data_IF_310068300124
#
_entry.id   IF_310068300124
#
_cell.length_a   1.000
_cell.length_b   1.000
_cell.length_c   1.000
_cell.angle_alpha   90.00
_cell.angle_beta   90.00
_cell.angle_gamma   90.00
#
_symmetry.space_group_name_H-M   'P 1'
#
loop_
_entity.id
_entity.type
_entity.pdbx_description
1 polymer ?
#
# COMPACT_ATOMS: atom_id res chain seq x y z
N UNK A 1 -12.70 8.87 -2.88
CA UNK A 1 -13.48 7.58 -2.36
C UNK A 1 -13.88 7.75 -0.81
N UNK A 2 -15.17 7.34 -0.54
CA UNK A 2 -15.46 7.18 1.05
C UNK A 2 -15.65 5.58 1.35
N UNK A 3 -15.62 5.19 3.06
CA UNK A 3 -16.38 4.41 3.38
C UNK A 3 -17.68 4.40 3.05
N UNK A 4 -18.76 5.29 3.28
CA UNK A 4 -19.93 5.56 2.87
C UNK A 4 -20.09 5.09 1.32
N UNK A 5 -19.60 5.67 0.48
CA UNK A 5 -19.76 5.45 -0.90
C UNK A 5 -19.30 4.09 -1.23
N UNK A 6 -18.27 3.29 -0.38
CA UNK A 6 -18.01 1.88 -0.71
C UNK A 6 -18.80 1.08 -0.45
N UNK A 7 -19.68 1.40 0.81
CA UNK A 7 -20.54 0.46 1.41
C UNK A 7 -22.18 0.90 1.74
N UNK A 8 -22.07 1.72 0.83
CA UNK A 8 -23.42 2.16 1.04
C UNK A 8 -24.43 2.39 2.00
N UNK A 9 -23.39 2.96 3.03
CA UNK A 9 -23.95 3.09 4.16
C UNK A 9 -23.84 5.02 4.87
N UNK A 10 -24.77 5.45 5.38
CA UNK A 10 -24.57 6.73 5.70
C UNK A 10 -24.60 7.14 7.28
N UNK A 11 -24.24 6.27 7.97
CA UNK A 11 -24.45 5.60 9.26
C UNK A 11 -22.94 6.06 10.41
N UNK A 12 -22.20 5.77 10.18
CA UNK A 12 -20.94 6.43 10.24
C UNK A 12 -20.91 7.25 10.97
N UNK A 13 -20.34 6.66 12.46
CA UNK A 13 -19.92 8.00 13.50
C UNK A 13 -18.77 7.58 13.22
N UNK A 14 -18.30 9.19 13.24
CA UNK A 14 -16.55 9.80 13.56
C UNK A 14 -16.05 9.09 14.50
N UNK A 15 -16.68 9.29 15.74
CA UNK A 15 -16.38 8.95 17.11
C UNK A 15 -16.26 7.69 17.29
N UNK A 16 -17.00 6.78 16.69
CA UNK A 16 -16.19 5.76 17.09
C UNK A 16 -15.71 4.90 16.11
N UNK A 17 -15.70 5.24 14.97
CA UNK A 17 -14.57 4.67 13.62
C UNK A 17 -13.07 5.34 14.44
N UNK A 18 -12.64 6.68 15.14
CA UNK A 18 -11.59 7.04 15.56
C UNK A 18 -11.49 6.17 17.11
N UNK A 19 -12.20 5.39 17.64
CA UNK A 19 -12.13 4.76 19.06
C UNK A 19 -11.43 3.38 18.43
N UNK A 20 -11.93 3.16 16.98
CA UNK A 20 -11.66 1.98 16.29
C UNK A 20 -10.19 1.85 16.30
N UNK A 21 -10.04 2.70 14.80
CA UNK A 21 -8.49 3.14 14.67
C UNK A 21 -7.46 3.18 15.65
N UNK A 22 -7.97 3.73 17.04
CA UNK A 22 -6.53 3.74 17.76
C UNK A 22 -6.63 2.44 18.51
N UNK A 23 -7.39 1.60 18.71
CA UNK A 23 -7.40 0.61 18.87
C UNK A 23 -6.52 -0.44 17.58
N UNK A 24 -6.56 -0.21 16.72
CA UNK A 24 -5.77 -1.15 15.78
C UNK A 24 -4.79 -0.62 15.63
N UNK A 25 -4.26 1.02 15.63
CA UNK A 25 -3.08 1.31 16.10
C UNK A 25 -2.41 0.54 16.82
N UNK A 26 -3.26 0.73 17.88
CA UNK A 26 -1.89 0.18 18.92
C UNK A 26 -1.90 -1.20 19.10
N UNK A 27 -2.74 -2.14 18.16
CA UNK A 27 -2.46 -3.04 18.31
C UNK A 27 -1.15 -3.86 17.42
N UNK A 28 -1.17 -3.04 15.67
CA UNK A 28 -0.50 -2.84 14.89
C UNK A 28 1.30 -2.19 16.20
N UNK A 29 1.32 -1.60 16.58
CA UNK A 29 2.27 -1.20 17.46
C UNK A 29 2.81 -2.50 18.37
N UNK A 30 1.94 -3.17 18.76
CA UNK A 30 2.22 -4.15 19.54
C UNK A 30 2.54 -5.14 18.61
N UNK A 31 2.22 -5.78 17.47
CA UNK A 31 3.27 -6.47 16.50
C UNK A 31 4.12 -6.18 16.55
N UNK A 32 4.27 -4.83 15.95
CA UNK A 32 5.77 -4.15 15.61
C UNK A 32 6.41 -4.91 16.57
N UNK A 33 6.16 -4.20 17.89
CA UNK A 33 6.64 -4.84 19.26
C UNK A 33 7.40 -5.83 19.51
N UNK A 34 6.49 -7.13 19.70
CA UNK A 34 6.69 -8.32 19.43
C UNK A 34 7.16 -9.35 18.43
N UNK A 35 6.69 -8.97 17.50
CA UNK A 35 7.34 -9.68 16.24
C UNK A 35 8.30 -9.34 15.26
N UNK A 36 8.50 -7.84 15.24
CA UNK A 36 9.55 -6.85 14.53
C UNK A 36 8.89 -6.59 13.53
N UNK A 37 9.89 -5.68 12.74
CA UNK A 37 9.65 -4.96 11.69
C UNK A 37 9.38 -6.07 10.27
N UNK A 38 9.69 -7.27 10.18
CA UNK A 38 9.73 -8.06 9.02
C UNK A 38 8.07 -8.59 9.41
N UNK A 39 7.79 -8.98 10.30
CA UNK A 39 6.82 -9.29 10.18
C UNK A 39 5.77 -8.64 9.99
N UNK A 40 5.74 -7.39 10.14
CA UNK A 40 4.86 -5.89 9.49
C UNK A 40 5.17 -6.01 8.05
N UNK A 41 6.18 -5.95 7.81
CA UNK A 41 6.41 -5.94 5.96
C UNK A 41 6.42 -6.87 5.17
N UNK A 42 6.17 -8.15 5.77
CA UNK A 42 5.40 -9.27 5.08
C UNK A 42 4.15 -9.16 5.00
N UNK A 43 3.09 -8.89 6.21
CA UNK A 43 1.70 -8.53 5.97
C UNK A 43 1.42 -7.14 5.39
N UNK A 44 2.09 -6.33 5.00
CA UNK A 44 1.93 -5.12 4.20
C UNK A 44 2.08 -5.78 2.17
N UNK A 45 2.80 -6.53 2.53
CA UNK A 45 3.40 -6.91 0.66
C UNK A 45 2.38 -8.03 0.96
N UNK A 46 1.49 -8.25 2.04
CA UNK A 46 0.79 -9.92 1.41
C UNK A 46 -0.37 -9.24 0.91
N UNK A 47 -0.55 -7.94 0.99
CA UNK A 47 -1.87 -6.79 1.03
C UNK A 47 -1.44 -5.94 0.10
N UNK A 48 -0.89 -5.83 -0.86
CA UNK A 48 -0.08 -4.78 -1.05
C UNK A 48 -0.96 -4.69 -2.48
N UNK A 49 -1.40 -3.22 -2.40
CA UNK A 49 -2.56 -3.08 -3.86
C UNK A 49 -1.81 -3.05 -5.33
N UNK A 50 -2.34 -3.93 -6.30
CA UNK A 50 -2.12 -4.48 -7.03
C UNK A 50 -0.51 -5.56 -7.15
N UNK A 51 -0.24 -5.95 -6.42
CA UNK A 51 0.82 -6.63 -6.41
C UNK A 51 0.86 -8.20 -7.57
N UNK A 52 1.89 -7.98 -8.18
CA UNK A 52 1.40 -8.65 -9.58
C UNK A 52 0.95 -8.88 -10.43
N UNK A 53 0.39 -7.60 -10.27
CA UNK A 53 -0.83 -7.45 -11.51
C UNK A 53 0.44 -6.21 -12.55
N UNK A 54 -0.10 -6.13 -13.91
CA UNK A 54 0.44 -5.80 -14.88
C UNK A 54 -0.18 -4.71 -14.82
N UNK A 55 0.19 -3.06 -14.71
CA UNK A 55 -0.43 -2.20 -14.77
C UNK A 55 0.27 -0.58 -15.20
N UNK A 56 -0.08 0.25 -15.59
CA UNK A 56 0.77 1.28 -16.23
C UNK A 56 1.02 2.26 -15.52
N UNK A 57 2.29 2.90 -15.77
CA UNK A 57 2.53 3.32 -14.26
C UNK A 57 3.39 4.67 -15.35
N UNK A 58 3.38 5.82 -14.27
CA UNK A 58 4.20 7.06 -14.97
C UNK A 58 5.63 7.44 -14.32
N UNK A 59 6.34 6.98 -14.75
CA UNK A 59 7.62 6.81 -14.15
C UNK A 59 8.51 8.50 -15.09
N UNK A 60 9.04 9.29 -14.36
CA UNK A 60 9.30 10.68 -14.97
C UNK A 60 9.08 11.10 -15.81
N UNK A 61 7.89 11.46 -15.99
CA UNK A 61 6.83 11.66 -17.14
C UNK A 61 6.40 11.26 -18.12
N UNK A 62 7.16 9.52 -18.39
CA UNK A 62 7.01 8.66 -19.14
C UNK A 62 6.29 7.26 -18.80
N UNK A 63 4.89 7.14 -19.71
CA UNK A 63 4.32 5.82 -19.08
C UNK A 63 5.10 4.49 -19.56
N UNK A 64 4.93 3.81 -18.76
CA UNK A 64 5.37 2.68 -18.54
C UNK A 64 4.85 1.72 -18.07
N UNK A 65 4.81 0.43 -18.74
CA UNK A 65 3.79 -0.76 -18.07
C UNK A 65 4.78 -1.72 -17.03
N UNK A 66 4.16 -1.83 -15.94
CA UNK A 66 5.09 -2.67 -15.51
C UNK A 66 4.49 -3.57 -13.93
N UNK A 67 4.84 -4.29 -13.37
CA UNK A 67 4.20 -5.54 -12.02
C UNK A 67 5.10 -5.07 -10.68
N UNK A 68 4.20 -4.45 -9.84
CA UNK A 68 4.51 -4.13 -8.35
C UNK A 68 5.02 -6.01 -7.82
N UNK A 69 6.13 -6.08 -7.50
CA UNK A 69 6.96 -7.02 -6.99
C UNK A 69 6.37 -7.30 -5.31
N UNK A 70 6.88 -5.83 -4.21
CA UNK A 70 7.01 -5.85 -2.94
C UNK A 70 7.44 -4.30 -3.12
N UNK A 71 6.88 -4.31 -1.32
CA UNK A 71 8.01 -3.35 -0.88
C UNK A 71 9.26 -3.86 -0.42
N UNK A 72 10.27 -3.34 -0.56
CA UNK A 72 11.66 -3.56 0.46
C UNK A 72 12.01 -3.30 1.84
N UNK A 73 13.02 -3.89 2.26
CA UNK A 73 13.11 -3.31 3.77
C UNK A 73 13.34 -2.39 4.35
N UNK A 74 13.76 -1.40 3.37
CA UNK A 74 13.76 0.13 3.40
C UNK A 74 12.41 0.99 3.10
N UNK A 75 11.01 0.27 2.74
CA UNK A 75 10.32 0.96 2.13
C UNK A 75 10.19 1.47 0.82
N UNK A 76 10.83 0.98 0.24
CA UNK A 76 10.48 1.33 -1.35
C UNK A 76 10.03 0.40 -2.70
N UNK A 77 8.99 0.60 -3.23
CA UNK A 77 8.31 0.31 -3.79
C UNK A 77 9.01 -0.45 -5.00
N UNK A 78 9.48 -1.73 -4.95
CA UNK A 78 9.75 -2.24 -6.43
C UNK A 78 9.05 -2.94 -7.30
N UNK A 79 9.43 -2.68 -8.56
CA UNK A 79 8.57 -2.47 -9.79
C UNK A 79 9.25 -3.28 -10.82
N UNK A 80 8.69 -4.14 -11.41
CA UNK A 80 9.44 -4.93 -12.69
C UNK A 80 9.16 -4.36 -13.55
N UNK A 81 9.93 -3.14 -14.43
CA UNK A 81 9.80 -2.60 -15.18
C UNK A 81 10.79 -2.85 -17.01
N UNK A 82 10.58 -3.30 -18.08
CA UNK A 82 11.28 -3.80 -18.68
C UNK A 82 12.43 -5.28 -18.30
N UNK A 83 11.86 -6.31 -18.13
CA UNK A 83 12.32 -6.51 -17.43
C UNK A 83 13.69 -6.33 -16.39
N UNK A 84 13.36 -4.91 -15.70
CA UNK A 84 14.69 -4.43 -14.76
C UNK A 84 13.87 -4.45 -13.57
N UNK A 85 14.09 -5.11 -12.29
CA UNK A 85 13.58 -4.59 -11.24
C UNK A 85 14.29 -3.23 -11.23
N UNK A 86 12.88 -2.08 -10.36
CA UNK A 86 13.32 -0.79 -10.09
C UNK A 86 12.84 -0.76 -8.75
N UNK A 87 13.23 0.23 -8.18
CA UNK A 87 13.38 1.03 -7.01
C UNK A 87 12.77 2.29 -7.05
N UNK A 88 11.63 2.33 -6.09
CA UNK A 88 10.94 3.91 -6.12
C UNK A 88 10.90 4.58 -4.76
N UNK A 89 10.93 5.84 -4.33
CA UNK A 89 10.91 6.05 -3.32
C UNK A 89 8.92 6.97 -3.58
N UNK A 90 8.71 7.41 -2.07
CA UNK A 90 7.03 7.91 -2.01
C UNK A 90 7.09 9.24 -3.40
N UNK A 91 6.67 9.27 -4.34
CA UNK A 91 5.83 9.83 -5.66
C UNK A 91 7.03 9.71 -6.49
N UNK A 92 8.34 9.18 -6.67
CA UNK A 92 8.69 8.85 -8.08
C UNK A 92 7.80 8.13 -8.51
N UNK A 93 7.06 7.14 -8.61
CA UNK A 93 5.73 6.47 -9.57
C UNK A 93 4.53 6.67 -9.04
N UNK A 94 3.98 7.28 -10.25
CA UNK A 94 2.53 7.25 -10.32
C UNK A 94 1.55 6.09 -10.83
N UNK A 95 1.03 6.05 -10.37
CA UNK A 95 -0.22 4.73 -10.80
C UNK A 95 -1.01 5.97 -11.53
N UNK A 96 -1.29 5.07 -13.16
CA UNK A 96 -2.26 5.36 -13.89
C UNK A 96 -3.39 4.86 -13.66
N UNK A 97 -4.22 4.83 -13.00
CA UNK A 97 -5.85 4.91 -12.53
C UNK A 97 -6.70 5.30 -14.05
N UNK A 98 -6.94 3.92 -14.96
CA UNK A 98 -8.01 4.55 -16.12
C UNK A 98 -9.15 3.67 -15.69
#
# INVERSE_FOLDING_TARGET
>A
TSLACLTDRQDYNIKELAQELFQVIQQEYLNLYKEGAQYQLNRYNALLFWRGEERPFLVDGIKKTGIIQQVSNDGKLLVLLEDTLREFDIKEITHLIT
#
